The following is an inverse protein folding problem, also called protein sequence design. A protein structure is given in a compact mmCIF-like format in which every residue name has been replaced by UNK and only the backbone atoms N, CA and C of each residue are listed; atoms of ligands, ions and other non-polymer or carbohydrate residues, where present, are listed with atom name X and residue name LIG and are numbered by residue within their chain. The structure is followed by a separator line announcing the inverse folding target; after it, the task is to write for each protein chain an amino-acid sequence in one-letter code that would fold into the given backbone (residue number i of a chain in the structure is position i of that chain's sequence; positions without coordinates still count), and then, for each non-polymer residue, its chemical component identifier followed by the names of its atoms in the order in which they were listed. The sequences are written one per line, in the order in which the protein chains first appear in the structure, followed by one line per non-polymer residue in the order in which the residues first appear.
data_IF_686903667426
#
_entry.id   IF_686903667426
#
_cell.length_a   1.000
_cell.length_b   1.000
_cell.length_c   1.000
_cell.angle_alpha   90.00
_cell.angle_beta   90.00
_cell.angle_gamma   90.00
#
_symmetry.space_group_name_H-M   'P 1'
#
loop_
_entity.id
_entity.type
_entity.pdbx_description
1 polymer ?
#
# COMPACT_ATOMS: atom_id res chain seq x y z
N UNK A 1 1.83 -8.11 -32.32
CA UNK A 1 1.80 -8.41 -31.10
C UNK A 1 3.15 -8.13 -30.05
N UNK A 2 4.24 -7.60 -30.69
CA UNK A 2 5.23 -7.11 -30.30
C UNK A 2 5.04 -5.95 -29.21
N UNK A 3 4.39 -4.99 -29.86
CA UNK A 3 4.00 -3.78 -29.05
C UNK A 3 3.20 -3.91 -28.05
N UNK A 4 2.48 -4.61 -27.82
CA UNK A 4 1.85 -5.29 -26.70
C UNK A 4 2.15 -5.43 -25.72
N UNK A 5 2.99 -6.72 -25.88
CA UNK A 5 4.22 -7.30 -24.55
C UNK A 5 5.02 -5.96 -24.34
N UNK A 6 5.75 -5.76 -25.10
CA UNK A 6 6.74 -4.12 -24.65
C UNK A 6 5.78 -3.64 -23.68
N UNK A 7 4.44 -2.67 -23.96
CA UNK A 7 3.92 -1.93 -23.05
C UNK A 7 3.67 -2.41 -21.62
N UNK A 8 3.53 -3.87 -21.62
CA UNK A 8 2.96 -4.84 -20.61
C UNK A 8 4.25 -4.87 -19.73
N UNK A 9 5.14 -5.08 -20.06
CA UNK A 9 6.58 -5.13 -19.11
C UNK A 9 6.73 -3.60 -18.69
N UNK A 10 6.69 -3.17 -19.59
CA UNK A 10 7.30 -1.30 -19.18
C UNK A 10 6.40 -1.23 -18.08
N UNK A 11 4.68 -1.24 -18.18
CA UNK A 11 3.75 -1.22 -17.09
C UNK A 11 4.73 -2.16 -15.75
N UNK A 12 4.88 -3.54 -16.13
CA UNK A 12 4.89 -4.19 -14.66
C UNK A 12 6.28 -3.54 -14.08
N UNK A 13 7.10 -3.24 -15.32
CA UNK A 13 8.49 -2.65 -14.28
C UNK A 13 8.19 -1.44 -13.76
N UNK A 14 7.50 -0.23 -13.89
CA UNK A 14 6.58 0.54 -13.04
C UNK A 14 6.47 0.48 -12.22
N UNK A 15 5.49 -0.90 -11.88
CA UNK A 15 4.45 -1.30 -11.25
C UNK A 15 5.65 -1.77 -9.85
N UNK A 16 6.97 -2.73 -10.41
CA UNK A 16 7.68 -2.83 -9.56
C UNK A 16 9.02 -1.84 -9.07
N UNK A 17 9.18 -0.85 -10.07
CA UNK A 17 9.98 0.24 -9.13
C UNK A 17 9.40 0.83 -8.38
N UNK A 18 7.86 1.25 -8.21
CA UNK A 18 7.41 1.92 -7.19
C UNK A 18 7.15 0.91 -6.20
N UNK A 19 6.93 0.04 -6.50
CA UNK A 19 7.15 -1.13 -5.02
C UNK A 19 7.95 -1.16 -4.45
N UNK A 20 9.27 -1.19 -4.93
CA UNK A 20 10.66 -0.77 -4.50
C UNK A 20 11.10 0.40 -3.76
N UNK A 21 10.43 1.47 -4.12
CA UNK A 21 10.32 2.83 -3.75
C UNK A 21 9.78 2.84 -2.29
N UNK A 22 8.54 2.66 -2.47
CA UNK A 22 7.37 2.26 -0.72
C UNK A 22 8.23 1.71 -0.06
N UNK A 23 8.41 0.59 -0.56
CA UNK A 23 9.50 -0.25 0.94
C UNK A 23 10.75 0.45 1.11
N UNK A 24 11.34 1.09 0.40
CA UNK A 24 13.15 1.99 1.19
C UNK A 24 12.30 3.00 1.86
N UNK A 25 11.39 3.74 1.34
CA UNK A 25 10.82 4.89 1.94
C UNK A 25 10.34 4.30 3.38
N UNK A 26 9.62 3.28 3.69
CA UNK A 26 9.20 2.71 4.91
C UNK A 26 10.11 2.22 5.78
N UNK A 27 11.31 2.10 5.36
CA UNK A 27 12.89 1.44 5.86
C UNK A 27 13.75 2.74 6.38
N UNK A 28 13.26 3.66 5.95
CA UNK A 28 13.96 5.23 6.01
C UNK A 28 15.45 4.83 5.59
N UNK A 29 15.34 3.97 4.24
CA UNK A 29 16.50 3.90 3.50
C UNK A 29 16.63 4.42 2.23
N UNK A 30 16.16 5.67 2.40
CA UNK A 30 16.67 6.92 1.16
C UNK A 30 16.70 8.41 1.76
N UNK A 31 17.56 9.02 1.11
CA UNK A 31 18.14 10.55 1.34
C UNK A 31 17.17 11.36 0.81
N UNK A 32 16.80 12.73 1.35
CA UNK A 32 15.48 12.77 0.93
C UNK A 32 15.74 13.58 -0.42
N UNK A 33 17.08 14.27 -0.85
CA UNK A 33 17.27 14.25 -2.78
C UNK A 33 16.82 12.95 -3.65
N UNK A 34 16.93 11.63 -2.96
CA UNK A 34 16.42 10.39 -3.18
C UNK A 34 14.72 10.36 -3.95
N UNK A 35 14.28 10.98 -2.50
CA UNK A 35 12.87 10.95 -2.36
C UNK A 35 12.13 11.73 -3.40
N UNK A 36 12.40 13.18 -3.55
CA UNK A 36 12.04 13.89 -4.45
C UNK A 36 12.28 13.14 -6.06
N UNK A 37 13.92 13.01 -6.10
CA UNK A 37 13.80 12.57 -7.49
C UNK A 37 12.98 11.31 -8.08
N UNK A 38 13.23 10.20 -7.16
CA UNK A 38 12.58 9.01 -7.15
C UNK A 38 10.80 9.31 -7.45
N UNK A 39 10.41 9.47 -6.48
CA UNK A 39 8.84 10.18 -6.75
C UNK A 39 8.65 10.91 -7.73
N UNK A 40 9.05 11.86 -8.66
CA UNK A 40 8.69 12.43 -9.31
C UNK A 40 9.01 11.76 -10.70
N UNK A 41 9.79 10.85 -11.03
CA UNK A 41 10.28 9.45 -12.02
C UNK A 41 8.93 8.60 -12.06
N UNK A 42 8.42 8.20 -10.96
CA UNK A 42 7.73 7.31 -10.64
C UNK A 42 6.03 8.08 -10.63
N UNK A 43 6.16 9.45 -10.76
CA UNK A 43 4.86 9.89 -10.69
C UNK A 43 4.26 9.77 -9.24
N UNK A 44 4.69 9.73 -8.09
CA UNK A 44 4.38 9.38 -7.32
C UNK A 44 3.83 10.71 -6.20
N UNK A 45 3.07 11.26 -5.83
CA UNK A 45 2.81 12.54 -5.28
C UNK A 45 3.02 12.84 -3.71
N UNK A 46 3.90 13.72 -4.03
CA UNK A 46 4.72 13.96 -2.40
C UNK A 46 3.98 14.94 -1.36
N UNK A 47 3.13 15.32 -1.50
CA UNK A 47 1.99 16.18 -1.21
C UNK A 47 0.45 16.00 -0.91
N UNK A 48 0.38 14.85 -0.76
CA UNK A 48 -0.99 13.87 -0.95
C UNK A 48 -0.47 13.38 0.76
N UNK A 49 -1.94 13.67 1.81
CA UNK A 49 -1.46 12.62 3.19
C UNK A 49 -1.74 11.14 3.06
N UNK A 50 -0.74 10.36 3.50
CA UNK A 50 -0.71 8.71 3.33
C UNK A 50 -0.62 8.26 4.89
N UNK A 51 -1.11 7.17 4.75
CA UNK A 51 -1.20 6.50 6.13
C UNK A 51 -0.37 4.91 5.93
N UNK A 52 -0.05 4.53 6.87
CA UNK A 52 0.58 3.43 6.92
C UNK A 52 0.06 2.57 7.56
N UNK A 53 -0.86 1.27 7.33
CA UNK A 53 -1.67 0.57 8.41
C UNK A 53 -1.05 -0.96 8.34
N UNK A 54 -1.06 -2.09 9.42
CA UNK A 54 -0.46 -2.74 9.50
C UNK A 54 -1.71 -3.86 9.76
N UNK A 55 -1.84 -4.79 9.02
CA UNK A 55 -3.00 -5.42 9.01
C UNK A 55 -2.83 -6.97 9.71
N UNK A 56 -3.25 -7.55 10.36
CA UNK A 56 -2.87 -8.82 10.95
C UNK A 56 -4.12 -9.64 10.80
N UNK A 57 -3.59 -11.27 10.78
CA UNK A 57 -4.60 -12.17 10.73
C UNK A 57 -4.69 -12.44 12.17
N UNK A 58 -5.81 -12.51 12.69
CA UNK A 58 -6.64 -12.47 14.05
C UNK A 58 -6.61 -14.46 14.37
N UNK A 59 -5.52 -14.92 13.75
CA UNK A 59 -5.12 -16.01 13.68
C UNK A 59 -5.96 -17.61 13.43
N UNK A 60 -6.99 -17.26 12.51
CA UNK A 60 -7.90 -18.28 11.65
C UNK A 60 -7.28 -18.91 10.92
N UNK A 61 -7.34 -20.11 10.59
CA UNK A 61 -6.54 -21.08 9.73
C UNK A 61 -6.64 -21.07 8.31
N UNK A 62 -7.80 -20.18 7.62
CA UNK A 62 -8.16 -20.14 6.34
C UNK A 62 -8.26 -18.50 5.99
N UNK A 63 -7.55 -17.30 6.63
CA UNK A 63 -7.64 -16.26 6.30
C UNK A 63 -6.05 -15.66 5.82
N UNK A 64 -6.60 -15.53 3.92
CA UNK A 64 -5.08 -15.02 3.56
C UNK A 64 -5.23 -13.48 3.89
N UNK A 65 -4.37 -12.65 4.53
CA UNK A 65 -4.74 -11.28 4.94
C UNK A 65 -4.51 -10.73 3.66
N UNK A 66 -3.66 -11.03 3.25
CA UNK A 66 -3.10 -10.27 1.76
C UNK A 66 -4.27 -9.85 0.85
N UNK A 67 -5.29 -11.32 0.39
CA UNK A 67 -6.55 -11.28 -0.43
C UNK A 67 -7.34 -10.25 0.08
N UNK A 68 -7.48 -10.44 1.57
CA UNK A 68 -8.46 -9.05 2.27
C UNK A 68 -8.04 -7.98 2.16
N UNK A 69 -6.65 -7.51 2.24
CA UNK A 69 -6.36 -6.01 2.43
C UNK A 69 -6.42 -5.57 0.78
N UNK A 70 -6.25 -7.01 -0.01
CA UNK A 70 -6.55 -6.50 -1.67
C UNK A 70 -8.23 -6.03 -1.96
N UNK A 71 -8.87 -6.93 -1.02
CA UNK A 71 -10.23 -6.55 -1.27
C UNK A 71 -11.17 -5.72 -0.90
N UNK A 72 -10.11 -4.68 0.25
CA UNK A 72 -11.08 -3.60 1.10
C UNK A 72 -9.98 -2.60 0.33
N UNK A 73 -9.21 -2.59 -0.24
CA UNK A 73 -8.35 -1.76 -0.16
C UNK A 73 -7.30 -1.40 -2.02
N UNK A 74 -7.45 -2.49 -2.61
CA UNK A 74 -6.91 -2.67 -3.95
C UNK A 74 -7.37 -2.41 -4.71
N UNK A 75 -8.70 -1.76 -5.01
CA UNK A 75 -9.37 -0.99 -5.84
C UNK A 75 -9.05 0.20 -6.57
N UNK A 76 -8.16 0.43 -5.75
CA UNK A 76 -7.28 2.08 -5.92
C UNK A 76 -5.79 2.04 -6.35
N UNK A 77 -5.22 2.04 -7.89
CA UNK A 77 -4.11 1.90 -8.31
C UNK A 77 -3.02 2.91 -7.28
N UNK A 78 -3.27 3.91 -6.33
CA UNK A 78 -2.57 4.45 -5.79
C UNK A 78 -2.27 3.61 -4.32
N UNK A 79 -3.18 2.39 -4.10
CA UNK A 79 -2.71 2.32 -2.56
C UNK A 79 -1.80 0.72 -2.90
N UNK A 80 -0.72 0.72 -1.92
CA UNK A 80 0.10 0.22 -1.68
C UNK A 80 0.00 -1.17 -0.73
N UNK A 81 0.33 -2.57 -1.44
CA UNK A 81 -0.11 -3.48 -0.40
C UNK A 81 1.12 -4.34 -0.49
N UNK A 82 1.60 -4.62 0.26
CA UNK A 82 2.67 -6.06 0.45
C UNK A 82 2.64 -6.75 1.27
N UNK A 83 2.22 -8.46 1.71
CA UNK A 83 2.76 -8.96 2.75
C UNK A 83 4.36 -8.99 3.18
N UNK A 84 4.41 -8.27 4.93
CA UNK A 84 5.60 -8.66 5.51
C UNK A 84 5.88 -9.67 5.52
N UNK A 85 5.31 -10.71 6.22
CA UNK A 85 5.09 -11.98 6.74
C UNK A 85 3.57 -13.21 6.22
N UNK A 86 4.00 -14.24 6.72
CA UNK A 86 2.39 -15.15 7.03
C UNK A 86 1.24 -14.07 7.53
N UNK A 87 1.28 -13.72 8.39
CA UNK A 87 0.00 -13.43 8.99
C UNK A 87 -0.24 -11.38 8.99
N UNK A 88 1.06 -10.91 8.91
CA UNK A 88 0.99 -9.64 8.50
C UNK A 88 1.24 -8.63 7.48
N UNK A 89 0.55 -7.57 6.98
CA UNK A 89 0.56 -7.13 5.39
C UNK A 89 0.48 -5.71 6.13
N UNK A 90 1.48 -4.97 5.27
CA UNK A 90 1.71 -3.38 5.44
C UNK A 90 0.29 -3.04 4.01
N UNK A 91 -0.52 -1.73 4.44
CA UNK A 91 -1.47 -1.15 3.80
C UNK A 91 -0.65 0.28 3.32
N UNK A 92 -0.63 0.70 2.30
CA UNK A 92 -0.31 2.31 2.62
C UNK A 92 -1.24 3.00 1.48
N UNK A 93 -2.40 3.32 2.15
CA UNK A 93 -3.21 4.15 1.67
C UNK A 93 -3.28 5.64 1.45
N UNK A 94 -3.67 6.58 0.24
CA UNK A 94 -3.63 7.90 0.09
C UNK A 94 -4.91 8.26 0.36
N UNK A 95 -4.72 9.41 1.27
CA UNK A 95 -6.23 9.75 2.21
C UNK A 95 -6.49 11.28 1.56
N UNK A 96 -7.92 11.88 1.16
CA UNK A 96 -8.20 13.14 0.91
C UNK A 96 -7.48 14.27 2.08
N UNK A 97 -7.55 15.08 2.77
CA UNK A 97 -6.93 15.67 3.43
C UNK A 97 -7.99 16.08 4.54
N UNK A 98 -9.48 16.27 4.00
CA UNK A 98 -10.74 16.42 4.72
C UNK A 98 -11.46 15.61 5.28
N UNK A 99 -10.78 14.14 5.32
CA UNK A 99 -11.47 12.82 5.56
C UNK A 99 -10.53 11.81 5.98
N UNK A 100 -9.62 12.03 6.50
CA UNK A 100 -8.64 10.57 6.86
C UNK A 100 -9.04 9.95 7.73
N UNK A 101 -9.17 11.23 8.65
CA UNK A 101 -9.27 10.07 9.98
C UNK A 101 -10.55 9.15 10.35
N UNK A 102 -11.93 9.94 9.45
CA UNK A 102 -13.09 8.96 9.36
C UNK A 102 -13.22 7.95 8.27
N UNK A 103 -12.26 8.01 7.46
CA UNK A 103 -12.02 7.08 6.36
C UNK A 103 -10.73 5.79 6.84
N UNK A 104 -10.16 5.80 7.57
CA UNK A 104 -8.99 5.61 8.26
C UNK A 104 -10.08 4.34 9.21
N UNK A 105 -10.49 5.16 10.12
CA UNK A 105 -11.96 4.38 10.79
C UNK A 105 -13.06 3.30 10.23
N UNK A 106 -13.57 3.70 9.36
CA UNK A 106 -14.01 3.04 8.68
C UNK A 106 -13.42 2.09 7.75
N UNK A 107 -12.93 2.15 7.27
CA UNK A 107 -11.63 1.39 6.78
C UNK A 107 -11.04 0.15 7.70
N UNK A 108 -10.74 0.53 9.17
CA UNK A 108 -10.22 -0.06 9.88
C UNK A 108 -10.99 -1.61 10.76
N UNK A 109 -12.60 -0.66 10.54
CA UNK A 109 -13.77 -1.27 11.30
C UNK A 109 -14.04 -2.19 10.08
N UNK A 110 -13.86 -2.02 8.82
CA UNK A 110 -14.45 -2.79 8.12
C UNK A 110 -13.36 -4.45 7.78
N UNK A 111 -12.46 -4.13 8.13
CA UNK A 111 -11.45 -5.45 8.44
C UNK A 111 -11.29 -5.97 9.64
N UNK A 112 -11.98 -5.59 10.92
CA UNK A 112 -12.23 -6.50 11.98
C UNK A 112 -13.95 -7.06 12.08
N UNK A 113 -14.08 -6.74 11.06
CA UNK A 113 -15.73 -7.66 10.60
C UNK A 113 -14.85 -8.97 9.56
N UNK A 114 -14.61 -8.90 9.03
CA UNK A 114 -13.58 -9.99 7.98
C UNK A 114 -12.73 -10.82 8.84
N UNK A 115 -12.45 -10.25 9.69
CA UNK A 115 -11.33 -11.14 10.64
C UNK A 115 -10.16 -11.14 10.56
N UNK A 116 -10.09 -9.55 10.18
CA UNK A 116 -8.34 -8.94 9.95
C UNK A 116 -8.09 -7.71 10.54
N UNK A 117 -7.15 -7.92 11.85
CA UNK A 117 -6.97 -6.99 12.78
C UNK A 117 -5.93 -5.69 12.54
N UNK A 118 -6.01 -4.65 12.49
CA UNK A 118 -5.17 -3.58 12.35
C UNK A 118 -4.82 -2.89 13.40
N UNK A 119 -3.41 -3.63 13.32
CA UNK A 119 -2.41 -3.17 14.61
C UNK A 119 -1.77 -1.77 15.13
N UNK A 120 -1.34 -1.18 13.64
CA UNK A 120 -0.80 -0.06 14.30
C UNK A 120 -1.34 1.04 12.86
N UNK A 121 -1.19 2.39 13.03
CA UNK A 121 -1.36 3.21 11.64
C UNK A 121 0.14 4.60 12.62
N UNK A 122 0.29 4.37 11.30
CA UNK A 122 1.57 5.65 11.40
C UNK A 122 1.16 6.30 10.65
N UNK A 123 1.03 7.37 11.06
CA UNK A 123 0.74 8.65 10.60
C UNK A 123 2.29 9.52 9.76
#
# INVERSE_FOLDING_TARGET
VAFQIQNLLVAYKERFDKDNFIKNLLLDNLLLVDIYSRSKKLHIQTDVPRVVMIVESAGGKDNNVLELARTHFGSNSKDFITAVDESNVIVVKEFAETDTGKEIEKSARALDKSGAQTSRIVQ
#
